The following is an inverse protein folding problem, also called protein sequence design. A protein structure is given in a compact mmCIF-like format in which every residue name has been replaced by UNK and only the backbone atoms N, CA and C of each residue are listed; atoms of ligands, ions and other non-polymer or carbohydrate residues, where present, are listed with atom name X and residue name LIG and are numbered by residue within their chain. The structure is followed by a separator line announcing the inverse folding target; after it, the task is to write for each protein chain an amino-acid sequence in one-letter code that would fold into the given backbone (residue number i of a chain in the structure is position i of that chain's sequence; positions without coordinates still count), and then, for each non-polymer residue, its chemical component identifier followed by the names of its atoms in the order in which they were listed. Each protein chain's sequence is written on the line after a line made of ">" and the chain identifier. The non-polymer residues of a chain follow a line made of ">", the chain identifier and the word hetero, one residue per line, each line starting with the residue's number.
data_IF_882293458373
#
_entry.id   IF_882293458373
#
_cell.length_a   1.000
_cell.length_b   1.000
_cell.length_c   1.000
_cell.angle_alpha   90.00
_cell.angle_beta   90.00
_cell.angle_gamma   90.00
#
_symmetry.space_group_name_H-M   'P 1'
#
loop_
_entity.id
_entity.type
_entity.pdbx_description
1 polymer ?
#
# COMPACT_ATOMS: atom_id res chain seq x y z
N UNK A 1 -6.40 51.45 -9.06
CA UNK A 1 -7.20 51.12 -7.45
C UNK A 1 -6.06 50.30 -7.43
N UNK A 2 -6.41 50.40 -6.10
CA UNK A 2 -5.32 49.39 -5.37
C UNK A 2 -5.91 48.04 -5.20
N UNK A 3 -7.35 47.75 -4.93
CA UNK A 3 -7.51 46.53 -4.91
C UNK A 3 -7.16 45.22 -6.10
N UNK A 4 -7.20 45.60 -7.49
CA UNK A 4 -7.21 44.98 -8.30
C UNK A 4 -5.52 44.00 -8.12
N UNK A 5 -4.60 44.75 -7.51
CA UNK A 5 -2.86 44.57 -7.30
C UNK A 5 -2.60 43.33 -5.75
N UNK A 6 -4.24 43.73 -5.03
CA UNK A 6 -4.14 42.89 -3.79
C UNK A 6 -4.63 40.92 -4.06
N UNK A 7 -5.76 40.96 -4.87
CA UNK A 7 -6.48 40.16 -5.84
C UNK A 7 -5.34 39.11 -6.88
N UNK A 8 -4.30 39.58 -7.12
CA UNK A 8 -3.47 39.05 -8.49
C UNK A 8 -3.14 38.43 -7.31
N UNK A 9 -2.32 38.85 -6.10
CA UNK A 9 -1.04 38.61 -5.16
C UNK A 9 -1.97 36.97 -4.54
N UNK A 10 -2.85 37.63 -4.21
CA UNK A 10 -3.80 36.22 -3.36
C UNK A 10 -3.58 35.27 -4.75
N UNK A 11 -4.07 35.00 -5.57
CA UNK A 11 -4.25 33.86 -6.58
C UNK A 11 -2.99 33.18 -6.79
N UNK A 12 -1.86 34.25 -7.04
CA UNK A 12 -0.71 33.63 -6.65
C UNK A 12 -0.18 32.77 -5.48
N UNK A 13 -0.70 33.33 -4.07
CA UNK A 13 -0.26 32.25 -3.41
C UNK A 13 -0.91 31.04 -3.03
N UNK A 14 -2.52 31.13 -3.33
CA UNK A 14 -3.23 30.01 -3.74
C UNK A 14 -2.70 29.20 -4.83
N UNK A 15 -2.34 29.64 -5.73
CA UNK A 15 -1.72 28.63 -6.96
C UNK A 15 -0.19 28.10 -6.15
N UNK A 16 0.64 28.75 -5.37
CA UNK A 16 1.92 28.15 -5.10
C UNK A 16 1.64 27.40 -4.13
N UNK A 17 0.32 27.43 -3.39
CA UNK A 17 0.10 26.47 -2.19
C UNK A 17 -0.10 25.46 -2.64
N UNK A 18 -1.18 25.45 -3.71
CA UNK A 18 -1.79 23.70 -4.56
C UNK A 18 -0.49 23.24 -5.19
N UNK A 19 0.50 24.15 -6.08
CA UNK A 19 1.42 23.26 -6.41
C UNK A 19 2.80 22.58 -5.51
N UNK A 20 3.06 23.25 -4.58
CA UNK A 20 3.56 22.69 -3.23
C UNK A 20 2.79 21.01 -2.80
N UNK A 21 1.46 21.70 -2.72
CA UNK A 21 0.42 20.34 -2.17
C UNK A 21 0.59 19.78 -3.31
N UNK A 22 1.01 19.24 -4.56
CA UNK A 22 0.68 18.44 -5.32
C UNK A 22 1.66 17.49 -5.46
N UNK A 23 3.16 18.39 -5.28
CA UNK A 23 4.36 17.99 -5.34
C UNK A 23 4.06 16.78 -4.40
N UNK A 24 4.01 17.58 -3.06
CA UNK A 24 3.94 16.57 -1.73
C UNK A 24 3.04 15.10 -1.99
N UNK A 25 2.09 14.92 -2.93
CA UNK A 25 1.12 14.02 -3.23
C UNK A 25 1.67 13.20 -4.23
N UNK A 26 2.44 13.76 -4.68
CA UNK A 26 3.26 12.66 -6.22
C UNK A 26 4.17 12.55 -5.56
N UNK A 27 4.91 12.87 -4.79
CA UNK A 27 6.25 11.84 -3.92
C UNK A 27 5.62 10.67 -2.92
N UNK A 28 4.69 10.97 -2.59
CA UNK A 28 3.25 9.87 -1.51
C UNK A 28 3.15 9.17 -2.43
N UNK A 29 2.52 9.30 -3.50
CA UNK A 29 2.06 8.35 -4.71
C UNK A 29 3.29 7.36 -5.11
N UNK A 30 4.48 8.14 -5.46
CA UNK A 30 5.53 7.53 -5.78
C UNK A 30 6.31 6.38 -4.86
N UNK A 31 6.35 6.84 -3.71
CA UNK A 31 6.76 5.77 -2.89
C UNK A 31 5.76 4.75 -2.55
N UNK A 32 4.67 5.17 -2.65
CA UNK A 32 3.91 3.77 -2.85
C UNK A 32 3.80 2.76 -3.94
N UNK A 33 4.11 3.23 -4.73
CA UNK A 33 4.66 2.59 -6.45
C UNK A 33 5.03 1.74 -6.15
N UNK A 34 6.51 2.02 -5.17
CA UNK A 34 7.40 1.13 -5.22
C UNK A 34 7.24 0.33 -4.29
N UNK A 35 6.43 0.25 -2.86
CA UNK A 35 6.25 -0.74 -3.00
C UNK A 35 5.14 -1.67 -2.81
N UNK A 36 3.91 -1.21 -4.04
CA UNK A 36 3.43 -2.24 -4.95
C UNK A 36 4.12 -3.00 -5.49
N UNK A 37 4.74 -2.48 -5.73
CA UNK A 37 6.04 -3.16 -7.09
C UNK A 37 6.94 -4.62 -6.69
N UNK A 38 7.14 -4.42 -5.14
CA UNK A 38 7.21 -5.50 -4.54
C UNK A 38 6.99 -6.68 -4.76
N UNK A 39 7.65 -7.59 -5.07
CA UNK A 39 7.20 -9.01 -5.39
C UNK A 39 6.51 -9.11 -4.46
N UNK A 40 4.94 -9.90 -4.39
CA UNK A 40 3.98 -10.22 -3.32
C UNK A 40 4.78 -11.60 -2.50
N UNK A 41 4.20 -10.77 -1.36
CA UNK A 41 4.82 -11.76 -0.37
C UNK A 41 4.49 -13.45 -0.90
N UNK A 42 5.59 -14.84 -0.46
CA UNK A 42 4.63 -16.10 -0.75
C UNK A 42 3.78 -16.45 0.75
N UNK A 43 2.81 -15.51 0.43
CA UNK A 43 2.01 -16.06 1.94
C UNK A 43 1.21 -17.33 1.34
N UNK A 44 1.13 -18.16 2.32
CA UNK A 44 0.61 -19.48 2.10
C UNK A 44 -0.44 -19.46 1.24
N UNK A 45 -1.27 -18.89 1.62
CA UNK A 45 -2.61 -19.03 0.95
C UNK A 45 -2.50 -19.25 -0.59
N UNK A 46 -1.65 -18.71 -1.02
CA UNK A 46 -1.46 -19.23 -2.91
C UNK A 46 -0.83 -20.34 -2.99
N UNK A 47 -0.26 -21.24 -2.20
CA UNK A 47 0.37 -22.60 -2.43
C UNK A 47 -0.11 -23.19 -2.33
N UNK A 48 -0.25 -24.48 -3.83
CA UNK A 48 -0.87 -25.96 -3.49
C UNK A 48 0.03 -26.94 -2.79
N UNK A 49 1.33 -26.23 -2.53
CA UNK A 49 1.77 -26.99 -0.99
C UNK A 49 1.37 -27.30 -0.14
N UNK A 50 0.61 -28.55 0.21
CA UNK A 50 0.54 -29.12 1.74
C UNK A 50 0.57 -28.00 2.77
N UNK A 51 -0.48 -28.30 3.74
CA UNK A 51 -0.13 -27.52 5.10
C UNK A 51 1.16 -28.35 5.69
N UNK A 52 1.84 -27.19 6.28
CA UNK A 52 3.29 -27.61 7.41
C UNK A 52 2.14 -28.26 8.28
N UNK A 53 1.32 -28.02 8.91
CA UNK A 53 0.76 -28.91 9.93
C UNK A 53 1.55 -30.16 9.91
N UNK A 54 2.32 -30.67 10.93
CA UNK A 54 2.23 -31.75 11.06
C UNK A 54 1.11 -32.93 11.21
N UNK A 55 0.90 -33.74 10.16
CA UNK A 55 -0.20 -34.44 10.64
C UNK A 55 -0.10 -35.37 12.22
N UNK A 56 -0.95 -34.87 13.09
CA UNK A 56 -0.74 -35.97 14.40
C UNK A 56 -1.11 -37.23 13.89
N UNK A 57 0.08 -38.26 14.30
CA UNK A 57 -0.20 -39.03 13.88
C UNK A 57 -1.39 -40.20 14.37
N UNK A 58 -2.06 -40.35 13.32
CA UNK A 58 -3.77 -41.29 13.61
C UNK A 58 -2.92 -42.36 14.54
N UNK A 59 -4.09 -42.18 15.82
CA UNK A 59 -3.52 -43.52 17.06
C UNK A 59 -4.72 -44.37 16.25
N UNK A 60 -4.25 -45.17 15.60
CA UNK A 60 -5.15 -46.45 15.13
C UNK A 60 -5.10 -46.99 16.29
N UNK A 61 -6.57 -47.33 17.07
CA UNK A 61 -6.04 -49.28 17.13
C UNK A 61 -7.53 -49.81 16.58
N UNK A 62 -6.69 -50.40 15.06
CA UNK A 62 -7.71 -51.56 14.88
C UNK A 62 -6.64 -52.66 15.33
N UNK A 63 -6.70 -53.22 16.16
CA UNK A 63 -5.99 -54.47 16.65
C UNK A 63 -7.28 -55.46 16.67
N UNK A 64 -7.69 -55.83 15.69
CA UNK A 64 -8.52 -57.32 14.87
C UNK A 64 -7.99 -58.20 15.21
N UNK A 65 -9.00 -58.84 16.26
CA UNK A 65 -8.74 -60.33 16.82
C UNK A 65 -8.13 -60.71 17.74
#
# INVERSE_FOLDING_TARGET
>A
MPDDANHTSRIDDEAAAIAKQTVHMRDILARSLVILKQAVPDTFLGRKTHEPFPCAPSSSPEQKR
#
